data_IF_771558145755
#
_entry.id   IF_771558145755
#
_cell.length_a   1.000
_cell.length_b   1.000
_cell.length_c   1.000
_cell.angle_alpha   90.00
_cell.angle_beta   90.00
_cell.angle_gamma   90.00
#
_symmetry.space_group_name_H-M   'P 1'
#
loop_
_entity.id
_entity.type
_entity.pdbx_description
1 polymer ?
#
# COMPACT_ATOMS: atom_id res chain seq x y z
N UNK A 1 -28.18 13.31 -28.38
CA UNK A 1 -28.02 13.70 -26.55
C UNK A 1 -28.80 12.08 -26.36
N UNK A 2 -27.61 11.51 -25.49
CA UNK A 2 -27.79 10.30 -24.46
C UNK A 2 -27.96 11.00 -23.53
N UNK A 3 -29.49 10.00 -23.42
CA UNK A 3 -30.12 10.25 -21.64
C UNK A 3 -29.48 9.51 -20.90
N UNK A 4 -28.80 10.00 -19.67
CA UNK A 4 -28.37 8.74 -18.87
C UNK A 4 -29.19 9.08 -17.35
N UNK A 5 -30.15 7.94 -17.27
CA UNK A 5 -30.87 7.51 -16.27
C UNK A 5 -30.50 6.93 -15.02
N UNK A 6 -30.74 6.91 -13.82
CA UNK A 6 -30.02 6.63 -12.86
C UNK A 6 -31.18 6.17 -12.04
N UNK A 7 -31.40 4.33 -11.81
CA UNK A 7 -32.14 4.38 -10.83
C UNK A 7 -31.34 2.71 -10.11
N UNK A 8 -32.30 2.55 -9.32
CA UNK A 8 -31.54 1.35 -8.01
C UNK A 8 -31.11 0.14 -8.29
N UNK A 9 -31.36 -0.36 -9.82
CA UNK A 9 -31.44 -1.39 -10.74
C UNK A 9 -30.26 -0.81 -11.50
N UNK A 10 -29.65 -0.17 -12.00
CA UNK A 10 -28.28 0.04 -12.81
C UNK A 10 -27.31 -0.54 -12.33
N UNK A 11 -26.73 -0.67 -11.38
CA UNK A 11 -25.96 -1.28 -10.28
C UNK A 11 -25.37 -2.44 -10.64
N UNK A 12 -26.87 -3.20 -11.15
CA UNK A 12 -26.62 -4.84 -11.71
C UNK A 12 -26.45 -4.55 -13.01
N UNK A 13 -26.29 -3.72 -13.96
CA UNK A 13 -26.50 -3.20 -14.99
C UNK A 13 -25.01 -2.29 -16.02
N UNK A 14 -24.53 -1.68 -14.91
CA UNK A 14 -23.30 -0.86 -14.96
C UNK A 14 -22.18 -1.27 -14.01
N UNK A 15 -21.02 -1.02 -14.41
CA UNK A 15 -19.93 -1.06 -13.29
C UNK A 15 -19.34 -2.17 -13.63
N UNK A 16 -19.41 -2.83 -14.54
CA UNK A 16 -18.64 -4.17 -15.21
C UNK A 16 -18.91 -5.52 -15.25
N UNK A 17 -20.74 -5.80 -15.32
CA UNK A 17 -21.15 -7.09 -14.79
C UNK A 17 -20.90 -8.09 -15.84
N UNK A 18 -21.02 -9.07 -15.29
CA UNK A 18 -20.77 -10.31 -15.70
C UNK A 18 -21.63 -11.04 -15.96
N UNK A 19 -23.07 -10.92 -15.60
CA UNK A 19 -24.62 -11.23 -16.06
C UNK A 19 -25.08 -9.94 -16.05
N UNK A 20 -25.91 -10.38 -16.95
CA UNK A 20 -26.67 -9.11 -17.02
C UNK A 20 -28.46 -10.04 -17.57
N UNK A 21 -29.76 -9.04 -18.03
CA UNK A 21 -30.74 -10.00 -18.34
C UNK A 21 -30.76 -9.72 -19.94
N UNK A 22 -29.10 -8.76 -20.63
CA UNK A 22 -29.84 -8.93 -21.82
C UNK A 22 -28.38 -9.72 -22.52
N UNK A 23 -26.91 -9.95 -21.67
CA UNK A 23 -25.73 -10.38 -22.02
C UNK A 23 -25.10 -11.23 -21.00
N UNK A 24 -24.51 -12.31 -21.00
CA UNK A 24 -23.50 -12.56 -20.34
C UNK A 24 -22.59 -12.96 -20.64
N UNK A 25 -21.46 -12.30 -19.66
CA UNK A 25 -19.96 -12.23 -20.16
C UNK A 25 -19.38 -12.40 -19.20
N UNK A 26 -18.62 -13.63 -19.38
CA UNK A 26 -17.79 -14.47 -18.62
C UNK A 26 -16.73 -13.65 -18.18
N UNK A 27 -16.03 -13.23 -17.21
CA UNK A 27 -14.93 -13.28 -16.86
C UNK A 27 -13.70 -13.97 -17.05
N UNK A 28 -12.33 -14.24 -17.71
CA UNK A 28 -11.56 -14.96 -17.77
C UNK A 28 -10.46 -14.57 -16.24
N UNK A 29 -10.28 -15.62 -15.24
CA UNK A 29 -9.74 -15.01 -14.25
C UNK A 29 -8.17 -15.77 -14.58
N UNK A 30 -7.00 -15.49 -14.32
CA UNK A 30 -5.81 -16.09 -14.59
C UNK A 30 -5.35 -16.38 -13.45
N UNK A 31 -4.75 -17.33 -13.27
CA UNK A 31 -4.30 -18.42 -11.86
C UNK A 31 -3.25 -17.16 -11.79
N UNK A 32 -2.76 -16.79 -10.52
CA UNK A 32 -1.98 -15.91 -9.79
C UNK A 32 -1.11 -16.06 -8.59
N UNK A 33 0.13 -16.20 -8.35
CA UNK A 33 0.78 -16.18 -6.42
C UNK A 33 0.97 -14.72 -6.19
N UNK A 34 0.91 -14.66 -5.20
CA UNK A 34 2.03 -13.69 -4.44
C UNK A 34 2.94 -13.94 -3.58
N UNK A 35 3.67 -13.25 -4.00
CA UNK A 35 5.18 -13.21 -2.84
C UNK A 35 5.64 -12.10 -2.28
N UNK A 36 6.06 -11.76 -1.16
CA UNK A 36 7.14 -11.32 -0.51
C UNK A 36 8.40 -10.86 -1.69
N UNK A 37 8.94 -9.74 -1.26
CA UNK A 37 10.25 -10.12 -2.30
C UNK A 37 11.37 -8.90 -1.52
N UNK A 38 12.18 -8.79 -0.91
CA UNK A 38 12.85 -7.79 0.02
C UNK A 38 13.85 -7.15 -1.36
N UNK A 39 13.92 -6.00 -0.99
CA UNK A 39 14.14 -4.64 -1.49
C UNK A 39 15.69 -4.20 -1.21
N UNK A 40 16.52 -4.00 -1.42
CA UNK A 40 17.94 -3.65 -0.50
C UNK A 40 17.77 -2.21 -0.90
N UNK A 41 18.31 -1.56 -0.34
CA UNK A 41 18.83 0.05 -0.22
C UNK A 41 20.26 0.32 -1.03
N UNK A 42 20.14 1.68 -1.50
CA UNK A 42 21.27 1.68 -2.34
C UNK A 42 21.50 3.07 -1.66
N UNK A 43 22.64 2.46 -0.66
CA UNK A 43 23.58 3.74 0.17
C UNK A 43 23.67 3.08 1.57
N UNK A 44 24.32 3.76 2.44
CA UNK A 44 23.73 2.98 3.72
C UNK A 44 22.50 4.25 4.76
N UNK A 45 21.99 3.39 5.28
CA UNK A 45 20.89 3.89 6.01
C UNK A 45 21.57 4.93 7.32
N UNK A 46 21.54 5.71 7.67
CA UNK A 46 21.85 6.43 9.05
C UNK A 46 21.09 7.79 9.06
N UNK A 47 21.09 8.23 10.08
CA UNK A 47 20.53 9.53 10.91
C UNK A 47 20.68 10.74 10.05
N UNK A 48 19.06 11.24 8.97
CA UNK A 48 19.58 11.82 8.12
C UNK A 48 19.74 11.74 6.83
N UNK A 49 20.38 10.49 6.84
CA UNK A 49 20.56 10.62 5.06
C UNK A 49 19.00 9.63 4.62
N UNK A 50 19.16 10.25 3.02
CA UNK A 50 18.54 9.81 2.18
C UNK A 50 18.76 8.29 1.21
N UNK A 51 18.14 7.43 1.13
CA UNK A 51 18.55 6.48 0.46
C UNK A 51 17.62 5.87 -0.71
N UNK A 52 17.91 5.46 -1.60
CA UNK A 52 16.94 4.84 -2.27
C UNK A 52 16.91 3.17 -2.64
N UNK A 53 16.01 2.57 -2.93
CA UNK A 53 15.62 1.14 -3.59
C UNK A 53 14.88 1.27 -4.49
N UNK A 54 15.88 0.56 -5.36
CA UNK A 54 14.98 0.40 -7.03
C UNK A 54 14.04 -0.98 -6.63
N UNK A 55 12.88 -0.87 -7.04
CA UNK A 55 12.20 -2.24 -7.56
C UNK A 55 12.26 -2.93 -8.00
N UNK A 56 12.90 -3.95 -8.13
CA UNK A 56 13.02 -5.30 -9.11
C UNK A 56 12.10 -5.81 -9.97
N UNK A 57 12.68 -6.09 -11.13
CA UNK A 57 11.38 -6.88 -12.08
C UNK A 57 11.42 -8.08 -11.77
N UNK A 58 10.82 -8.39 -10.47
CA UNK A 58 10.47 -9.65 -10.32
C UNK A 58 9.19 -10.67 -10.45
N UNK A 59 8.58 -10.30 -10.41
CA UNK A 59 7.14 -10.00 -11.05
C UNK A 59 6.50 -8.85 -11.86
N UNK A 60 5.16 -9.25 -12.22
CA UNK A 60 4.31 -8.39 -13.28
C UNK A 60 3.53 -7.32 -12.67
N UNK A 61 3.49 -7.55 -11.38
CA UNK A 61 2.94 -6.45 -10.78
C UNK A 61 3.02 -6.44 -9.14
N UNK A 62 3.35 -5.10 -8.55
CA UNK A 62 3.56 -4.67 -7.47
C UNK A 62 2.13 -4.54 -6.98
N UNK A 63 1.84 -5.12 -5.82
CA UNK A 63 0.50 -4.87 -4.90
C UNK A 63 0.69 -4.50 -3.67
N UNK A 64 1.72 -4.10 -2.76
CA UNK A 64 2.28 -3.95 -1.42
C UNK A 64 3.34 -3.28 -1.27
N UNK A 65 3.92 -2.12 -0.66
CA UNK A 65 4.86 -1.84 -0.64
C UNK A 65 4.95 -1.61 1.27
N UNK A 66 6.38 -2.33 1.94
CA UNK A 66 5.99 -2.37 3.58
C UNK A 66 7.36 -1.71 3.78
N UNK A 67 7.79 -0.99 4.17
CA UNK A 67 9.04 -0.46 5.00
C UNK A 67 9.30 -1.62 6.36
N UNK A 68 10.21 -2.41 6.38
CA UNK A 68 10.59 -2.99 7.55
C UNK A 68 11.72 -1.69 7.79
N UNK A 69 11.10 -2.16 9.57
CA UNK A 69 12.25 -1.33 10.16
C UNK A 69 12.76 -2.40 11.62
N UNK A 70 13.96 -2.56 11.46
CA UNK A 70 14.64 -3.39 12.34
C UNK A 70 15.19 -2.70 13.41
N UNK A 71 15.84 -3.31 14.38
CA UNK A 71 16.94 -2.95 15.51
C UNK A 71 16.21 -1.62 16.50
N UNK A 72 14.98 -1.12 16.20
CA UNK A 72 14.59 0.03 17.73
C UNK A 72 14.65 -1.14 19.02
N UNK A 73 15.10 -0.49 20.09
CA UNK A 73 14.78 -1.53 21.37
C UNK A 73 13.26 -1.04 21.43
N UNK A 74 12.66 -2.81 22.13
CA UNK A 74 11.53 -3.08 22.75
C UNK A 74 10.61 -2.11 23.04
N UNK A 75 10.56 -0.89 22.96
CA UNK A 75 9.60 0.15 23.73
C UNK A 75 8.86 0.92 23.11
N UNK A 76 9.32 1.31 21.72
CA UNK A 76 8.96 2.38 20.50
C UNK A 76 7.43 2.16 20.45
N UNK A 77 5.84 3.10 20.80
CA UNK A 77 5.30 2.70 20.39
C UNK A 77 5.03 3.01 19.07
N UNK A 78 4.33 3.07 18.53
CA UNK A 78 3.92 2.74 16.84
C UNK A 78 4.04 3.99 16.34
N UNK A 79 3.44 5.04 16.39
CA UNK A 79 3.89 6.38 16.82
C UNK A 79 5.05 6.99 17.07
N UNK A 80 6.04 6.16 17.42
CA UNK A 80 7.43 6.26 17.09
C UNK A 80 8.50 5.85 15.78
N UNK A 81 7.54 4.79 15.70
CA UNK A 81 8.38 4.34 14.08
C UNK A 81 7.86 5.45 12.90
N UNK A 82 6.95 6.23 13.20
CA UNK A 82 6.36 7.13 11.76
C UNK A 82 7.36 8.19 11.64
N UNK A 83 8.04 8.55 13.36
CA UNK A 83 8.58 10.09 13.03
C UNK A 83 9.72 9.17 12.90
N UNK A 84 10.52 8.15 12.77
CA UNK A 84 11.68 8.06 12.47
C UNK A 84 12.20 8.32 10.37
N UNK A 85 10.65 8.26 9.84
CA UNK A 85 10.85 8.46 8.66
C UNK A 85 10.79 9.46 8.22
N UNK A 86 11.20 10.44 7.73
CA UNK A 86 10.97 12.35 7.42
C UNK A 86 9.61 12.07 6.35
N UNK A 87 9.89 11.85 5.30
CA UNK A 87 9.16 11.48 3.81
C UNK A 87 9.56 10.08 3.00
N UNK A 88 8.46 9.54 2.31
CA UNK A 88 8.96 7.95 1.24
C UNK A 88 8.53 8.54 0.04
N UNK A 89 9.34 8.52 -1.17
CA UNK A 89 8.68 9.45 -2.37
C UNK A 89 8.42 8.50 -2.92
N UNK A 90 7.43 7.92 -4.22
CA UNK A 90 7.48 6.94 -4.89
C UNK A 90 7.68 7.80 -6.46
N UNK A 91 8.80 7.21 -7.38
CA UNK A 91 9.28 7.64 -8.84
C UNK A 91 8.97 6.80 -9.66
N UNK A 92 8.32 7.11 -10.57
CA UNK A 92 8.12 6.03 -12.01
C UNK A 92 8.50 6.86 -12.88
N UNK A 93 9.85 5.61 -13.60
CA UNK A 93 10.44 6.63 -14.99
C UNK A 93 10.96 7.45 -14.63
N UNK A 94 11.35 8.18 -13.45
CA UNK A 94 12.28 8.49 -13.54
C UNK A 94 11.53 10.46 -12.76
N UNK A 95 10.14 10.01 -12.86
CA UNK A 95 9.47 11.33 -12.57
C UNK A 95 8.89 10.95 -10.97
N UNK A 96 8.61 11.98 -9.64
CA UNK A 96 8.22 11.73 -8.79
C UNK A 96 6.54 11.94 -8.71
N UNK A 97 6.22 11.12 -8.26
CA UNK A 97 4.63 10.59 -8.72
C UNK A 97 3.82 10.70 -7.18
N UNK A 98 4.34 10.53 -6.16
CA UNK A 98 4.01 10.32 -4.46
C UNK A 98 5.04 10.97 -3.60
N UNK A 99 4.44 11.44 -2.85
CA UNK A 99 5.49 11.81 -1.52
C UNK A 99 4.37 11.74 -0.01
N UNK A 100 5.32 10.85 0.58
CA UNK A 100 4.10 10.98 1.98
C UNK A 100 4.89 10.85 2.99
N UNK A 101 4.93 11.47 4.16
CA UNK A 101 5.51 12.66 5.32
C UNK A 101 5.13 11.36 6.31
N UNK A 102 6.39 10.85 6.88
CA UNK A 102 5.55 9.94 8.64
C UNK A 102 4.47 10.52 9.02
N UNK A 103 4.69 11.69 9.48
CA UNK A 103 3.17 12.62 10.14
C UNK A 103 2.12 11.99 9.52
N UNK A 104 2.28 12.16 7.97
CA UNK A 104 0.43 11.31 7.54
C UNK A 104 0.48 10.25 7.48
N UNK A 105 1.55 9.05 7.48
CA UNK A 105 1.38 7.84 7.47
C UNK A 105 1.01 7.43 9.08
N UNK A 106 1.28 7.95 9.67
CA UNK A 106 1.07 7.86 11.30
C UNK A 106 -0.96 7.98 11.16
N UNK A 107 -1.04 9.15 10.78
CA UNK A 107 -3.05 10.05 10.95
C UNK A 107 -4.27 8.62 10.17
N UNK A 108 -3.38 8.28 9.26
CA UNK A 108 -3.93 7.47 8.11
C UNK A 108 -4.02 6.01 9.16
N UNK A 109 -2.98 5.54 9.39
CA UNK A 109 -2.88 4.45 9.61
C UNK A 109 -4.01 4.66 11.25
N UNK A 110 -3.52 6.00 11.97
CA UNK A 110 -5.14 5.53 12.77
C UNK A 110 -6.85 5.93 12.86
N UNK A 111 -6.70 6.17 11.63
CA UNK A 111 -8.20 6.46 11.31
C UNK A 111 -8.45 5.21 10.09
N UNK A 112 -7.90 4.68 9.75
CA UNK A 112 -8.10 3.95 8.35
C UNK A 112 -7.79 2.33 9.72
N UNK A 113 -7.23 1.89 10.59
CA UNK A 113 -6.88 0.56 10.97
C UNK A 113 -7.94 0.44 11.90
N UNK A 114 -7.98 -0.59 11.82
CA UNK A 114 -9.22 -1.48 13.02
C UNK A 114 -7.92 -1.15 13.88
N UNK A 115 -9.17 -1.58 15.68
CA UNK A 115 -7.95 -1.71 16.47
C UNK A 115 -7.19 -2.84 16.93
N UNK A 116 -7.84 -4.22 16.39
CA UNK A 116 -6.88 -4.80 16.58
C UNK A 116 -5.58 -5.10 15.50
N UNK A 117 -5.93 -4.58 14.10
CA UNK A 117 -4.65 -3.96 13.35
C UNK A 117 -3.64 -3.34 14.13
N UNK A 118 -4.27 -2.65 14.85
CA UNK A 118 -3.19 -1.38 15.89
C UNK A 118 -2.54 -1.99 16.96
N UNK A 119 -3.36 -3.32 16.97
CA UNK A 119 -2.71 -4.18 18.93
C UNK A 119 -1.61 -4.66 17.80
N UNK A 120 -1.51 -5.60 16.61
CA UNK A 120 -0.75 -6.40 15.73
C UNK A 120 0.43 -5.58 15.66
N UNK A 121 0.24 -4.26 15.28
CA UNK A 121 1.45 -3.63 14.61
C UNK A 121 2.31 -3.08 16.12
N UNK A 122 1.18 -3.06 17.23
CA UNK A 122 1.77 -2.58 18.64
C UNK A 122 3.23 -3.75 18.77
N UNK A 123 2.38 -4.97 18.99
CA UNK A 123 3.21 -5.99 19.24
C UNK A 123 3.95 -6.74 18.24
N UNK A 124 3.96 -6.61 17.29
CA UNK A 124 5.66 -6.69 15.82
C UNK A 124 6.62 -5.60 16.46
N UNK A 125 6.33 -4.13 16.81
CA UNK A 125 6.79 -3.36 17.07
C UNK A 125 8.03 -3.93 18.66
N UNK A 126 7.10 -4.28 19.58
CA UNK A 126 7.80 -5.29 20.26
C UNK A 126 8.88 -6.62 20.67
N UNK A 127 8.52 -6.80 19.43
CA UNK A 127 9.36 -8.43 18.72
C UNK A 127 11.05 -7.49 18.67
N UNK A 128 11.21 -5.84 17.83
CA UNK A 128 12.18 -5.78 17.50
C UNK A 128 12.44 -5.20 15.94
N UNK A 129 11.37 -5.56 15.47
CA UNK A 129 10.93 -5.91 14.19
C UNK A 129 9.53 -5.13 14.07
N UNK A 130 9.59 -4.17 12.70
CA UNK A 130 8.07 -3.53 12.56
C UNK A 130 7.69 -3.53 11.55
N UNK A 131 6.74 -3.43 10.20
CA UNK A 131 6.06 -3.09 9.12
C UNK A 131 5.70 -1.90 8.84
N UNK A 132 5.86 -0.82 8.41
CA UNK A 132 5.16 0.42 8.15
C UNK A 132 4.24 -0.18 6.37
N UNK A 133 3.53 0.04 6.36
CA UNK A 133 2.54 0.00 5.10
C UNK A 133 2.83 1.09 4.51
N UNK A 134 2.73 1.20 3.41
CA UNK A 134 3.32 2.38 2.66
C UNK A 134 2.15 2.95 1.90
N UNK A 135 1.33 3.58 1.47
CA UNK A 135 -0.06 3.78 1.19
C UNK A 135 0.40 5.15 -0.49
N UNK A 136 0.57 4.31 -1.45
CA UNK A 136 0.57 4.72 -2.45
C UNK A 136 -0.88 4.08 -3.14
N UNK A 137 -1.07 4.68 -4.65
CA UNK A 137 -2.32 4.84 -4.88
C UNK A 137 -2.84 3.21 -5.42
N UNK A 138 -1.35 2.37 -5.82
CA UNK A 138 -1.80 1.35 -6.61
C UNK A 138 -1.95 0.14 -4.90
N UNK A 139 -1.51 0.65 -3.80
CA UNK A 139 -1.76 -0.22 -2.79
C UNK A 139 -2.87 0.27 -1.71
N UNK A 140 -3.45 1.01 -1.94
CA UNK A 140 -5.17 1.36 -1.74
C UNK A 140 -5.54 0.91 -2.94
N UNK A 141 -5.73 0.81 -3.90
CA UNK A 141 -6.79 0.13 -4.88
C UNK A 141 -6.07 -0.47 -5.95
N UNK A 142 -6.19 -1.95 -6.09
CA UNK A 142 -5.68 -2.56 -6.93
C UNK A 142 -5.88 -2.25 -8.47
N UNK A 143 -7.06 -1.84 -8.68
CA UNK A 143 -7.06 -1.56 -10.21
C UNK A 143 -6.39 -0.37 -10.41
N UNK A 144 -5.43 0.11 -10.00
CA UNK A 144 -4.78 1.67 -10.56
C UNK A 144 -3.07 1.27 -10.34
#
# INVERSE_FOLDING_TARGET
MQLVAYGAQDIYLTGNPQITFFKVVYRRHTNFAMESVAQTFEGAVAAGARVSATISRNGDLVHRVYLEVSGGGAQAAPAAYFGWVDHVELEIGGQLIDRHYGAWMNIWTELTHSDSKRTQLVALSQSGKTFIPLQFSFCRNPGL
#
